data_IF_143123800815
#
_entry.id   IF_143123800815
#
_cell.length_a   1.000
_cell.length_b   1.000
_cell.length_c   1.000
_cell.angle_alpha   90.00
_cell.angle_beta   90.00
_cell.angle_gamma   90.00
#
_symmetry.space_group_name_H-M   'P 1'
#
loop_
_entity.id
_entity.type
_entity.pdbx_description
1 polymer ?
#
# COMPACT_ATOMS: atom_id res chain seq x y z
N UNK A 1 29.22 -24.81 -21.56
CA UNK A 1 28.40 -23.63 -22.70
C UNK A 1 27.07 -23.61 -23.04
N UNK A 2 26.69 -25.10 -24.05
CA UNK A 2 25.92 -25.56 -24.31
C UNK A 2 24.22 -25.27 -23.02
N UNK A 3 24.36 -25.62 -21.91
CA UNK A 3 23.69 -25.47 -20.93
C UNK A 3 23.10 -24.53 -20.94
N UNK A 4 23.76 -23.11 -20.62
CA UNK A 4 23.29 -22.00 -20.34
C UNK A 4 22.92 -20.86 -21.76
N UNK A 5 23.01 -21.28 -22.51
CA UNK A 5 21.97 -21.18 -23.63
C UNK A 5 21.10 -21.82 -24.47
N UNK A 6 20.79 -22.77 -23.71
CA UNK A 6 19.16 -23.96 -23.78
C UNK A 6 18.10 -23.26 -22.65
N UNK A 7 18.85 -22.77 -21.37
CA UNK A 7 17.95 -22.42 -20.39
C UNK A 7 17.46 -20.50 -20.68
N UNK A 8 18.83 -20.09 -21.44
CA UNK A 8 18.31 -18.77 -21.87
C UNK A 8 17.14 -18.27 -23.02
N UNK A 9 17.33 -19.44 -23.77
CA UNK A 9 15.98 -19.41 -24.97
C UNK A 9 14.74 -19.83 -24.24
N UNK A 10 14.81 -20.51 -23.25
CA UNK A 10 13.63 -20.90 -22.18
C UNK A 10 12.72 -19.84 -21.66
N UNK A 11 14.08 -19.00 -20.88
CA UNK A 11 13.40 -17.07 -19.92
C UNK A 11 13.20 -16.35 -21.04
N UNK A 12 13.62 -15.94 -22.15
CA UNK A 12 13.45 -15.35 -22.64
C UNK A 12 12.04 -15.83 -23.99
N UNK A 13 11.30 -16.82 -24.21
CA UNK A 13 10.41 -17.30 -24.44
C UNK A 13 9.36 -17.04 -23.35
N UNK A 14 9.23 -17.87 -22.16
CA UNK A 14 8.57 -17.28 -21.00
C UNK A 14 8.38 -15.83 -20.61
N UNK A 15 9.24 -14.95 -20.91
CA UNK A 15 9.18 -13.38 -20.70
C UNK A 15 8.54 -12.82 -21.64
N UNK A 16 8.60 -13.37 -23.19
CA UNK A 16 7.44 -12.87 -23.77
C UNK A 16 6.08 -12.94 -24.02
N UNK A 17 5.64 -14.81 -23.62
CA UNK A 17 4.71 -15.01 -23.27
C UNK A 17 3.77 -14.61 -22.52
N UNK A 18 4.97 -13.97 -20.70
CA UNK A 18 4.23 -12.97 -20.24
C UNK A 18 4.14 -11.56 -20.25
N UNK A 19 4.94 -11.30 -21.73
CA UNK A 19 4.71 -10.08 -21.90
C UNK A 19 3.58 -9.39 -22.76
N UNK A 20 2.89 -10.18 -23.05
CA UNK A 20 1.95 -10.33 -23.69
C UNK A 20 0.40 -10.27 -23.26
N UNK A 21 0.73 -10.44 -21.86
CA UNK A 21 -0.58 -10.95 -20.87
C UNK A 21 -0.56 -9.75 -19.67
N UNK A 22 0.58 -9.15 -19.47
CA UNK A 22 0.70 -8.68 -18.43
C UNK A 22 1.47 -7.24 -18.73
N UNK A 23 1.19 -6.03 -17.57
CA UNK A 23 2.32 -4.73 -17.87
C UNK A 23 3.96 -4.90 -18.31
N UNK A 24 4.27 -4.54 -18.69
CA UNK A 24 5.98 -4.41 -18.56
C UNK A 24 6.73 -3.33 -18.76
N UNK A 25 7.45 -3.25 -17.79
CA UNK A 25 8.06 -2.41 -17.60
C UNK A 25 9.39 -1.98 -17.39
N UNK A 26 10.39 -1.42 -18.38
CA UNK A 26 11.39 -1.51 -18.41
C UNK A 26 12.29 -0.45 -17.52
N UNK A 27 13.41 -1.13 -17.08
CA UNK A 27 13.56 -0.38 -15.74
C UNK A 27 15.30 -0.71 -15.85
N UNK A 28 16.48 0.33 -15.77
CA UNK A 28 17.83 -0.34 -15.58
C UNK A 28 18.18 -0.84 -14.46
N UNK A 29 18.92 -1.54 -14.57
CA UNK A 29 19.31 -2.71 -13.04
C UNK A 29 20.37 -2.17 -12.64
N UNK A 30 20.81 -0.76 -12.69
CA UNK A 30 21.46 -0.09 -11.53
C UNK A 30 20.04 0.66 -10.70
N UNK A 31 18.88 1.07 -11.37
CA UNK A 31 17.95 1.32 -10.58
C UNK A 31 17.10 0.86 -9.65
N UNK A 32 17.76 -0.37 -9.36
CA UNK A 32 17.27 -1.61 -8.64
C UNK A 32 18.16 -1.82 -7.57
N UNK A 33 17.73 -1.57 -6.42
CA UNK A 33 18.20 -2.07 -5.06
C UNK A 33 17.72 -2.61 -3.95
N UNK A 34 18.82 -3.55 -3.30
CA UNK A 34 18.48 -4.40 -1.81
C UNK A 34 18.61 -3.65 -0.82
N UNK A 35 17.80 -3.56 -0.03
CA UNK A 35 18.21 -2.93 1.10
C UNK A 35 18.13 -4.06 2.03
N UNK A 36 19.40 -4.24 3.03
CA UNK A 36 19.61 -5.13 3.85
C UNK A 36 19.16 -4.96 5.11
N UNK A 37 19.08 -4.04 5.69
CA UNK A 37 18.93 -3.81 7.15
C UNK A 37 17.79 -3.10 7.56
N UNK A 38 16.43 -3.46 8.01
CA UNK A 38 15.41 -2.96 8.94
C UNK A 38 15.67 -1.24 9.24
N UNK A 39 17.15 -0.87 9.67
CA UNK A 39 17.23 0.16 10.35
C UNK A 39 17.46 1.27 9.17
N UNK A 40 18.13 1.01 8.36
CA UNK A 40 18.12 1.03 6.67
C UNK A 40 16.85 1.65 6.18
N UNK A 41 16.11 0.18 6.17
CA UNK A 41 14.56 0.63 5.39
C UNK A 41 13.75 1.96 6.18
N UNK A 42 14.12 1.76 7.34
CA UNK A 42 13.09 3.05 8.05
C UNK A 42 13.93 4.40 7.90
N UNK A 43 15.09 4.38 7.39
CA UNK A 43 15.78 5.73 6.83
C UNK A 43 15.53 6.20 5.92
N UNK A 44 15.86 4.75 4.55
CA UNK A 44 15.10 5.25 3.29
C UNK A 44 13.80 5.96 3.18
N UNK A 45 12.81 5.17 3.91
CA UNK A 45 11.15 5.77 3.83
C UNK A 45 11.48 7.44 4.47
N UNK A 46 12.21 8.18 5.57
CA UNK A 46 12.65 9.81 5.95
C UNK A 46 13.11 10.03 4.85
N UNK A 47 13.81 9.34 3.88
CA UNK A 47 14.96 10.75 3.29
C UNK A 47 14.39 10.43 2.25
N UNK A 48 12.85 9.98 1.55
CA UNK A 48 12.17 9.60 0.56
C UNK A 48 11.20 10.83 0.74
N UNK A 49 10.60 10.52 2.02
CA UNK A 49 9.21 11.01 2.03
C UNK A 49 9.84 12.84 2.25
N UNK A 50 11.29 13.16 2.72
CA UNK A 50 11.52 14.73 3.01
C UNK A 50 12.29 15.27 1.58
N UNK A 51 12.37 14.09 0.45
CA UNK A 51 12.58 14.61 -1.15
C UNK A 51 11.45 14.55 -1.96
N UNK A 52 10.61 14.38 -1.83
CA UNK A 52 9.38 13.86 -2.32
C UNK A 52 8.78 15.30 -2.72
N UNK A 53 8.43 15.41 -3.95
CA UNK A 53 8.01 16.91 -4.64
C UNK A 53 6.59 16.62 -5.04
N UNK A 54 5.95 15.55 -5.56
CA UNK A 54 4.89 14.95 -6.02
C UNK A 54 3.84 14.45 -5.30
N UNK A 55 4.40 13.32 -4.83
CA UNK A 55 3.70 12.55 -3.96
C UNK A 55 4.11 11.39 -3.39
N UNK A 56 2.98 10.82 -2.14
CA UNK A 56 3.87 10.13 -1.10
C UNK A 56 2.29 8.83 -1.19
N UNK A 57 3.01 7.54 -1.68
CA UNK A 57 2.06 6.65 -1.39
C UNK A 57 2.28 5.74 -0.20
N UNK A 58 2.09 5.16 0.60
CA UNK A 58 1.91 3.79 1.58
C UNK A 58 0.36 3.27 1.67
N UNK A 59 1.32 2.19 1.40
CA UNK A 59 0.38 0.86 1.84
C UNK A 59 1.06 0.13 2.29
N UNK A 60 0.16 -0.46 3.45
CA UNK A 60 0.75 -1.34 4.65
C UNK A 60 -0.15 -2.15 5.22
N UNK A 61 -0.06 -3.13 6.12
CA UNK A 61 -1.03 -3.70 6.93
C UNK A 61 -1.92 -2.92 7.60
N UNK A 62 -0.70 -2.09 8.60
CA UNK A 62 -0.91 -1.44 9.67
C UNK A 62 0.61 -0.24 9.71
N UNK A 63 -0.12 0.92 10.61
CA UNK A 63 1.25 1.73 11.17
C UNK A 63 1.30 1.83 12.51
N UNK A 64 2.29 1.28 13.21
CA UNK A 64 2.40 1.27 14.62
C UNK A 64 2.18 2.65 15.05
N UNK A 65 2.22 2.94 16.20
CA UNK A 65 2.07 4.03 17.58
C UNK A 65 3.04 4.58 18.68
N UNK A 66 4.34 4.00 17.86
CA UNK A 66 6.03 4.17 18.38
C UNK A 66 6.69 5.20 18.18
N UNK A 67 7.53 6.09 19.10
CA UNK A 67 8.27 7.22 18.55
C UNK A 67 8.93 7.29 17.11
N UNK A 68 9.39 6.02 16.24
CA UNK A 68 9.39 5.96 14.92
C UNK A 68 8.70 6.26 13.93
N UNK A 69 7.50 5.79 14.25
CA UNK A 69 6.17 6.15 13.32
C UNK A 69 5.81 7.36 13.60
N UNK A 70 5.69 8.12 14.65
CA UNK A 70 5.45 9.88 14.83
C UNK A 70 6.29 10.41 14.09
N UNK A 71 7.46 10.02 14.06
CA UNK A 71 8.63 10.79 13.27
C UNK A 71 8.28 10.36 12.35
N UNK A 72 7.81 9.08 11.51
CA UNK A 72 7.52 9.36 10.09
C UNK A 72 6.33 9.90 9.76
N UNK A 73 5.41 10.38 10.42
CA UNK A 73 4.12 11.14 10.67
C UNK A 73 4.55 12.44 10.22
N UNK A 74 5.62 12.89 11.06
CA UNK A 74 5.87 14.57 11.80
C UNK A 74 6.42 14.34 10.39
N UNK A 75 7.36 13.48 9.25
CA UNK A 75 7.64 13.84 8.66
C UNK A 75 6.84 14.19 7.44
N UNK A 76 5.98 12.90 6.94
CA UNK A 76 5.03 13.34 5.87
C UNK A 76 4.35 14.40 6.10
N UNK A 77 3.77 14.97 7.41
CA UNK A 77 3.18 16.05 7.57
C UNK A 77 4.49 17.46 7.21
N UNK A 78 5.40 17.20 7.68
CA UNK A 78 6.18 18.22 6.43
C UNK A 78 6.24 18.57 5.13
N UNK A 79 6.57 17.10 4.24
CA UNK A 79 6.22 16.75 2.82
C UNK A 79 4.86 17.74 2.56
N UNK A 80 3.74 17.16 3.60
CA UNK A 80 2.16 17.87 3.16
C UNK A 80 2.50 19.54 2.99
N UNK A 81 2.56 20.19 4.29
CA UNK A 81 3.20 21.46 4.38
C UNK A 81 4.09 21.95 2.39
N UNK A 82 4.40 21.54 2.16
CA UNK A 82 5.45 22.10 0.54
C UNK A 82 4.43 21.53 -0.53
N UNK A 83 3.19 20.76 -0.09
CA UNK A 83 2.00 21.07 -0.91
C UNK A 83 1.96 19.18 -1.97
N UNK A 84 2.81 18.27 -1.40
CA UNK A 84 3.29 17.17 -1.67
C UNK A 84 1.93 16.52 -1.50
N UNK A 85 1.04 15.50 -2.34
CA UNK A 85 -0.04 14.48 -2.13
C UNK A 85 -0.04 13.71 -1.30
N UNK A 86 -0.16 13.24 -0.27
CA UNK A 86 -0.16 11.83 0.51
C UNK A 86 -1.76 10.75 0.24
N UNK A 87 -1.28 9.79 0.26
CA UNK A 87 -2.01 9.03 -0.22
C UNK A 87 -1.75 7.72 1.10
N UNK A 88 -2.56 7.32 2.15
CA UNK A 88 -2.16 5.91 2.81
C UNK A 88 -3.48 5.04 2.76
N UNK A 89 -3.25 3.84 2.47
CA UNK A 89 -3.81 2.63 2.54
C UNK A 89 -3.35 1.50 3.47
N UNK A 90 -4.54 1.61 4.66
CA UNK A 90 -4.28 0.16 5.47
C UNK A 90 -5.08 -0.55 5.38
N UNK A 91 -5.25 -1.69 5.89
CA UNK A 91 -6.18 -3.08 6.38
C UNK A 91 -6.91 -2.39 7.49
N UNK A 92 -8.07 -2.56 7.53
CA UNK A 92 -9.46 -1.54 8.61
C UNK A 92 -8.92 -2.77 10.07
N UNK A 93 -9.35 -4.01 9.86
CA UNK A 93 -8.66 -4.56 11.12
C UNK A 93 -7.97 -4.28 11.85
N UNK A 94 -6.45 -4.45 10.95
CA UNK A 94 -4.73 -3.88 11.43
C UNK A 94 -4.74 -2.73 12.13
N UNK A 95 -5.40 -1.80 10.98
CA UNK A 95 -4.82 -0.32 11.04
C UNK A 95 -6.20 -0.06 12.62
N UNK A 96 -7.49 -0.45 13.03
CA UNK A 96 -7.84 0.05 13.69
C UNK A 96 -7.79 -0.57 15.44
N UNK A 97 -7.07 -1.14 15.37
CA UNK A 97 -6.67 -2.25 16.48
C UNK A 97 -5.55 -1.67 17.32
N UNK A 98 -5.96 -1.74 19.03
CA UNK A 98 -5.70 -1.41 19.75
C UNK A 98 -6.03 0.10 20.65
N UNK A 99 -5.15 0.86 21.49
CA UNK A 99 -5.41 2.39 21.62
C UNK A 99 -4.32 2.85 22.24
N UNK A 100 -3.56 4.36 21.93
CA UNK A 100 -3.96 4.07 20.35
C UNK A 100 -3.64 3.12 19.11
N UNK A 101 -4.61 3.91 17.96
CA UNK A 101 -4.41 2.63 16.67
C UNK A 101 -3.71 3.50 15.54
N UNK A 102 -3.78 2.71 14.63
CA UNK A 102 -2.88 3.60 13.13
C UNK A 102 -3.69 5.04 12.72
N UNK A 103 -5.15 5.00 12.99
CA UNK A 103 -6.02 6.18 12.97
C UNK A 103 -5.65 7.09 13.37
N UNK A 104 -5.50 7.09 14.69
CA UNK A 104 -5.64 8.25 15.84
C UNK A 104 -3.94 8.64 15.64
N UNK A 105 -2.90 7.60 15.05
CA UNK A 105 -1.63 8.12 14.11
C UNK A 105 -1.58 9.01 13.52
N UNK A 106 -2.64 8.79 12.45
CA UNK A 106 -2.33 9.50 11.24
C UNK A 106 -3.30 10.19 11.47
N UNK A 107 -4.27 11.03 11.89
CA UNK A 107 -4.78 12.12 12.23
C UNK A 107 -4.41 13.56 12.04
N UNK A 108 -2.99 13.81 12.40
CA UNK A 108 -2.20 15.03 12.07
C UNK A 108 -2.14 15.25 10.52
N UNK A 109 -2.11 13.88 9.83
CA UNK A 109 -1.96 14.24 8.51
C UNK A 109 -3.52 14.79 7.72
N UNK A 110 -4.38 14.81 8.68
CA UNK A 110 -6.14 14.92 8.09
C UNK A 110 -6.43 16.74 8.43
N UNK A 111 -5.70 16.96 9.54
CA UNK A 111 -6.24 18.82 10.33
C UNK A 111 -5.75 19.45 9.56
N UNK A 112 -4.76 19.47 8.59
CA UNK A 112 -4.11 20.67 7.82
C UNK A 112 -4.32 20.76 6.33
N UNK A 113 -4.92 19.70 5.76
CA UNK A 113 -4.60 19.35 4.81
C UNK A 113 -5.59 20.15 3.96
N UNK A 114 -4.82 20.71 2.65
CA UNK A 114 -5.50 21.56 1.61
C UNK A 114 -6.10 20.66 0.57
N UNK A 115 -6.83 19.63 0.99
CA UNK A 115 -7.29 18.34 0.66
C UNK A 115 -6.64 18.12 -0.51
N UNK A 116 -5.14 17.64 0.09
CA UNK A 116 -4.09 17.09 -0.51
C UNK A 116 -3.85 15.44 0.22
N UNK A 117 -4.47 15.35 1.08
CA UNK A 117 -4.55 13.77 1.82
C UNK A 117 -5.27 13.17 1.92
N UNK A 118 -5.74 11.64 1.63
CA UNK A 118 -6.69 10.77 2.00
C UNK A 118 -5.73 9.68 2.62
N UNK A 119 -6.73 9.28 3.98
CA UNK A 119 -6.01 8.18 4.56
C UNK A 119 -7.42 6.88 4.22
N UNK A 120 -6.99 6.10 4.03
CA UNK A 120 -7.96 4.79 3.53
C UNK A 120 -7.60 3.57 4.26
N UNK A 121 -8.99 2.75 4.92
CA UNK A 121 -9.07 1.63 5.99
C UNK A 121 -9.56 0.41 4.53
N UNK A 122 -9.24 -0.61 4.07
CA UNK A 122 -9.78 -1.65 3.63
C UNK A 122 -10.26 -2.72 4.26
N UNK A 123 -11.15 -3.02 4.07
CA UNK A 123 -11.83 -3.98 4.79
C UNK A 123 -12.23 -5.44 3.57
N UNK A 124 -11.86 -6.33 3.90
CA UNK A 124 -12.58 -7.51 2.57
C UNK A 124 -13.74 -7.84 3.05
N UNK A 125 -14.37 -7.64 1.81
CA UNK A 125 -16.23 -8.38 1.70
C UNK A 125 -16.26 -9.08 1.91
N UNK A 126 -14.96 -10.20 2.04
CA UNK A 126 -15.37 -11.59 2.48
C UNK A 126 -16.02 -11.96 4.06
N UNK A 127 -15.73 -11.03 5.14
CA UNK A 127 -16.22 -10.93 6.24
C UNK A 127 -17.51 -10.94 6.58
N UNK A 128 -18.15 -11.48 6.39
CA UNK A 128 -19.85 -11.02 6.36
C UNK A 128 -20.85 -12.02 6.94
N UNK A 129 -21.89 -11.51 8.03
CA UNK A 129 -22.57 -12.41 8.70
C UNK A 129 -22.70 -13.61 9.43
N UNK A 130 -23.20 -14.21 9.65
CA UNK A 130 -23.21 -15.58 10.20
C UNK A 130 -21.56 -16.35 10.29
N UNK A 131 -20.89 -16.45 8.89
CA UNK A 131 -19.73 -16.88 8.82
C UNK A 131 -18.72 -15.80 10.04
N UNK A 132 -18.71 -14.52 10.32
CA UNK A 132 -18.20 -14.16 11.15
C UNK A 132 -18.51 -14.66 13.17
N UNK A 133 -19.57 -15.27 13.32
CA UNK A 133 -19.80 -15.76 14.03
C UNK A 133 -19.16 -16.93 14.76
N UNK A 134 -19.20 -17.90 13.76
CA UNK A 134 -19.22 -19.52 13.33
C UNK A 134 -17.57 -19.92 13.09
N UNK A 135 -16.59 -18.42 12.48
CA UNK A 135 -15.14 -18.47 12.39
C UNK A 135 -14.16 -18.00 13.51
N UNK A 136 -13.65 -19.41 14.00
CA UNK A 136 -12.31 -18.71 15.11
C UNK A 136 -11.50 -17.84 14.48
N UNK A 137 -11.41 -16.80 15.79
CA UNK A 137 -10.71 -15.60 15.30
C UNK A 137 -9.24 -15.28 14.16
N UNK A 138 -8.76 -16.69 14.75
CA UNK A 138 -7.58 -16.83 13.48
C UNK A 138 -7.79 -16.94 12.08
N UNK A 139 -8.69 -17.85 11.58
CA UNK A 139 -9.13 -17.38 10.44
C UNK A 139 -9.72 -16.41 9.37
N UNK A 140 -9.84 -15.66 10.26
CA UNK A 140 -10.32 -14.13 9.76
C UNK A 140 -8.83 -13.43 9.34
N UNK A 141 -7.87 -13.56 9.80
CA UNK A 141 -6.81 -13.25 9.42
C UNK A 141 -5.87 -13.86 8.66
N UNK A 142 -6.09 -15.17 7.91
CA UNK A 142 -5.65 -15.70 6.58
C UNK A 142 -6.72 -15.54 5.43
N UNK A 143 -7.94 -14.74 5.68
CA UNK A 143 -8.99 -15.11 4.21
C UNK A 143 -8.93 -13.83 3.86
N UNK A 144 -8.70 -12.69 4.52
CA UNK A 144 -9.27 -11.42 4.58
C UNK A 144 -8.49 -10.11 4.92
N UNK A 145 -7.05 -10.14 4.73
CA UNK A 145 -6.45 -8.86 5.16
C UNK A 145 -6.13 -8.32 3.78
N UNK A 146 -5.72 -6.69 4.23
CA UNK A 146 -5.04 -6.30 3.11
C UNK A 146 -3.72 -6.49 3.01
N UNK A 147 -2.51 -6.86 2.33
CA UNK A 147 -1.36 -7.46 2.37
C UNK A 147 -0.10 -6.40 1.24
N UNK A 148 -0.32 -6.13 0.90
CA UNK A 148 0.53 -4.62 -0.02
C UNK A 148 1.20 -4.07 1.07
N UNK A 149 2.49 -4.03 0.83
CA UNK A 149 3.34 -2.77 1.57
C UNK A 149 4.08 -2.41 0.07
N UNK A 150 3.79 -0.92 -0.38
CA UNK A 150 4.04 -0.55 -1.35
C UNK A 150 4.43 0.77 -0.74
N UNK A 151 5.91 1.08 -1.33
CA UNK A 151 5.54 3.06 -0.52
C UNK A 151 6.40 3.62 -1.56
N UNK A 152 5.84 4.58 -2.16
CA UNK A 152 6.09 5.22 -3.22
C UNK A 152 6.27 6.38 -3.36
N UNK A 153 7.24 7.15 -3.67
CA UNK A 153 7.76 8.28 -3.65
C UNK A 153 7.98 8.82 -4.51
N UNK A 154 7.39 9.63 -5.27
CA UNK A 154 7.04 10.14 -7.09
C UNK A 154 7.83 8.71 -7.95
N UNK A 155 8.33 8.56 -8.14
CA UNK A 155 9.15 7.92 -9.13
C UNK A 155 9.73 6.46 -8.39
N UNK A 156 9.89 6.83 -7.49
CA UNK A 156 10.40 5.63 -6.70
C UNK A 156 9.55 4.68 -6.01
N UNK A 157 10.12 3.56 -6.23
CA UNK A 157 8.75 2.41 -5.55
C UNK A 157 9.41 1.68 -4.75
N UNK A 158 9.17 1.37 -3.38
CA UNK A 158 9.70 0.14 -2.73
C UNK A 158 8.60 -0.68 -2.09
N UNK A 159 8.95 -2.15 -2.82
CA UNK A 159 8.22 -3.07 -2.47
C UNK A 159 8.68 -3.82 -1.18
N UNK A 160 7.99 -3.82 -0.15
CA UNK A 160 8.66 -4.88 0.77
C UNK A 160 7.66 -6.02 1.75
N UNK A 161 7.95 -6.81 2.42
CA UNK A 161 7.47 -6.99 3.29
C UNK A 161 7.18 -6.81 4.66
N UNK A 162 8.03 -6.33 5.23
CA UNK A 162 7.85 -5.13 6.27
C UNK A 162 6.59 -4.02 6.21
N UNK A 163 6.06 -4.25 7.85
CA UNK A 163 5.08 -3.21 7.92
C UNK A 163 5.56 -1.88 8.61
N UNK A 164 4.58 -0.61 8.88
CA UNK A 164 5.29 0.81 9.29
C UNK A 164 5.12 0.69 11.08
N UNK A 165 6.09 0.04 11.45
CA UNK A 165 6.18 0.00 13.08
C UNK A 165 7.36 -0.41 13.49
N UNK A 166 7.52 -0.30 14.99
CA UNK A 166 8.96 0.02 15.47
C UNK A 166 9.80 -1.58 15.45
N UNK A 167 9.54 -2.36 15.48
CA UNK A 167 9.83 -3.46 15.04
C UNK A 167 10.90 -4.16 13.84
N UNK A 168 9.88 -3.75 12.75
CA UNK A 168 9.97 -3.64 11.19
C UNK A 168 11.42 -2.72 10.77
N UNK A 169 11.09 -1.22 11.45
CA UNK A 169 12.29 -0.25 11.61
C UNK A 169 13.58 -0.93 12.85
N UNK A 170 13.78 -1.66 13.65
CA UNK A 170 14.80 -1.36 13.99
C UNK A 170 15.60 -2.65 14.28
N UNK A 171 14.70 -4.51 13.94
CA UNK A 171 15.15 -5.32 14.63
C UNK A 171 14.25 -6.81 13.85
N UNK A 172 13.26 -6.45 12.87
CA UNK A 172 12.72 -7.20 12.54
C UNK A 172 13.11 -7.49 10.71
N UNK A 173 14.12 -8.21 10.44
CA UNK A 173 14.25 -7.85 8.93
C UNK A 173 13.34 -8.22 8.05
N UNK A 174 13.08 -8.40 7.06
CA UNK A 174 12.09 -8.77 5.88
C UNK A 174 13.02 -8.23 4.25
N UNK A 175 12.60 -8.46 3.44
CA UNK A 175 12.93 -7.90 2.27
C UNK A 175 12.64 -7.09 1.77
N UNK A 176 13.39 -6.03 0.99
CA UNK A 176 12.75 -4.64 1.06
C UNK A 176 13.63 -4.49 -0.94
N UNK A 177 12.98 -3.63 -1.27
CA UNK A 177 13.21 -3.89 -2.96
C UNK A 177 12.61 -1.97 -3.52
N UNK A 178 14.31 -1.42 -3.57
CA UNK A 178 13.47 -0.16 -3.99
C UNK A 178 13.98 0.10 -5.58
N UNK A 179 12.36 0.09 -6.58
CA UNK A 179 13.35 0.54 -7.90
C UNK A 179 13.27 2.06 -8.14
N UNK A 180 13.88 3.31 -8.66
CA UNK A 180 14.26 4.28 -8.51
C UNK A 180 14.18 4.55 -9.60
N UNK A 181 13.55 5.91 -10.07
CA UNK A 181 13.42 6.62 -11.79
C UNK A 181 12.49 5.97 -12.97
N UNK A 182 11.46 5.33 -12.13
CA UNK A 182 10.85 4.55 -13.37
C UNK A 182 9.44 5.02 -12.90
N UNK A 183 9.39 6.06 -13.84
CA UNK A 183 7.60 6.77 -13.55
C UNK A 183 6.42 5.83 -13.68
N UNK A 184 6.44 5.09 -14.93
CA UNK A 184 5.39 4.83 -15.58
C UNK A 184 4.94 3.59 -14.46
N UNK A 185 6.39 2.78 -13.44
CA UNK A 185 5.76 1.26 -12.47
C UNK A 185 5.32 2.07 -10.96
N UNK A 186 5.89 3.31 -10.83
CA UNK A 186 5.05 3.92 -10.09
C UNK A 186 3.59 4.88 -10.19
N UNK A 187 3.49 5.15 -11.02
CA UNK A 187 2.05 5.15 -11.46
C UNK A 187 0.93 4.31 -11.57
N UNK A 188 1.56 2.69 -12.16
CA UNK A 188 0.84 1.80 -11.96
C UNK A 188 0.36 1.04 -11.07
N UNK A 189 0.92 1.47 -9.88
CA UNK A 189 0.81 0.72 -8.19
C UNK A 189 0.07 1.54 -7.38
N UNK A 190 0.88 3.38 -8.17
CA UNK A 190 -0.32 4.42 -7.48
C UNK A 190 -2.09 4.19 -7.53
N UNK A 191 -2.10 3.78 -9.04
CA UNK A 191 -3.23 3.61 -9.61
C UNK A 191 -3.82 2.33 -9.04
N UNK A 192 -3.31 1.55 -8.95
CA UNK A 192 -4.03 0.13 -8.27
C UNK A 192 -4.31 0.25 -6.94
N UNK A 193 -3.64 1.64 -6.14
CA UNK A 193 -3.65 1.39 -4.40
C UNK A 193 -4.68 2.95 -4.35
N UNK A 194 -4.63 3.58 -5.54
CA UNK A 194 -6.18 4.17 -5.53
C UNK A 194 -7.68 3.46 -6.10
N UNK A 195 -7.22 2.94 -6.54
CA UNK A 195 -8.35 1.83 -6.84
C UNK A 195 -8.61 0.89 -5.64
N UNK A 196 -8.54 0.67 -5.03
CA UNK A 196 -8.11 -0.38 -3.83
C UNK A 196 -8.98 1.00 -2.72
N UNK A 197 -8.14 2.23 -2.82
CA UNK A 197 -8.91 3.20 -1.76
C UNK A 197 -10.44 3.80 -2.54
N UNK A 198 -10.80 3.63 -3.32
CA UNK A 198 -11.88 3.76 -3.68
C UNK A 198 -13.22 2.73 -3.45
N UNK A 199 -12.52 1.72 -3.02
CA UNK A 199 -13.73 0.62 -2.19
C UNK A 199 -13.18 0.64 -0.36
N UNK A 200 -12.63 1.51 -0.21
CA UNK A 200 -12.30 1.46 1.07
C UNK A 200 -12.68 2.40 2.06
N UNK A 201 -12.96 2.35 3.57
CA UNK A 201 -13.27 3.32 4.16
C UNK A 201 -12.49 4.62 4.16
N UNK A 202 -12.79 5.83 4.29
CA UNK A 202 -12.08 7.01 4.51
C UNK A 202 -11.83 7.05 5.84
N UNK A 203 -10.45 7.65 6.19
CA UNK A 203 -10.64 8.68 7.57
C UNK A 203 -10.76 9.74 7.75
N UNK A 204 -11.18 10.56 8.62
CA UNK A 204 -11.83 11.94 8.15
C UNK A 204 -11.15 12.68 9.55
N UNK A 205 -11.18 13.89 9.13
CA UNK A 205 -10.29 14.60 10.39
C UNK A 205 -10.52 14.70 12.21
N UNK A 206 -11.59 14.09 12.07
CA UNK A 206 -12.85 14.08 13.04
C UNK A 206 -12.58 12.50 13.78
N UNK A 207 -12.08 11.88 13.59
CA UNK A 207 -11.76 10.63 13.58
C UNK A 207 -12.65 9.40 12.89
N UNK A 208 -13.87 9.44 12.46
CA UNK A 208 -14.57 8.74 12.01
C UNK A 208 -14.16 8.14 10.72
N UNK A 209 -14.58 6.61 10.50
CA UNK A 209 -14.02 6.19 9.20
C UNK A 209 -16.19 5.62 8.60
N UNK A 210 -15.98 6.41 7.31
CA UNK A 210 -16.68 6.52 6.71
C UNK A 210 -16.66 6.08 4.76
N UNK A 211 -17.53 4.88 4.69
CA UNK A 211 -17.14 4.74 2.93
C UNK A 211 -17.48 5.47 1.88
N UNK A 212 -16.65 5.45 1.38
CA UNK A 212 -16.50 6.36 0.03
C UNK A 212 -17.81 6.76 -0.53
N UNK A 213 -18.38 8.21 -1.01
CA UNK A 213 -19.45 8.27 -1.64
C UNK A 213 -19.69 7.15 -3.23
N UNK A 214 -20.75 6.38 -3.22
CA UNK A 214 -20.91 5.42 -4.92
C UNK A 214 -20.39 3.64 -4.16
N UNK A 215 -19.21 3.58 -3.13
CA UNK A 215 -19.24 2.32 -2.85
C UNK A 215 -20.24 1.41 -2.26
N UNK A 216 -20.13 0.20 -2.69
CA UNK A 216 -21.05 -1.10 -1.83
C UNK A 216 -20.66 -1.09 -0.57
N UNK A 217 -21.25 -0.94 0.79
CA UNK A 217 -21.13 -0.97 1.79
C UNK A 217 -20.35 -2.67 1.86
N UNK A 218 -19.12 -2.96 2.17
CA UNK A 218 -18.77 -4.44 2.81
C UNK A 218 -19.64 -5.02 3.50
N UNK A 219 -20.23 -4.53 4.74
CA UNK A 219 -21.50 -5.03 5.30
C UNK A 219 -22.97 -5.29 4.76
N UNK A 220 -23.58 -4.68 3.95
CA UNK A 220 -24.96 -4.23 3.59
C UNK A 220 -24.87 -4.60 2.06
N UNK A 221 -23.54 -4.61 0.97
CA UNK A 221 -24.18 -4.88 0.35
C UNK A 221 -24.17 -6.23 -0.73
N UNK A 222 -24.89 -6.36 -1.73
CA UNK A 222 -24.98 -8.22 -2.69
C UNK A 222 -23.75 -8.58 -2.71
N UNK A 223 -23.20 -9.85 -2.63
CA UNK A 223 -22.26 -9.95 -3.24
C UNK A 223 -22.21 -10.06 -4.96
N UNK A 224 -22.88 -9.93 -5.93
CA UNK A 224 -22.87 -9.56 -7.39
C UNK A 224 -22.70 -8.81 -7.81
N UNK A 225 -22.66 -7.58 -6.68
CA UNK A 225 -21.72 -5.94 -7.63
C UNK A 225 -20.39 -6.06 -7.36
N UNK A 226 -20.04 -6.67 -5.97
CA UNK A 226 -18.69 -7.15 -5.88
C UNK A 226 -17.77 -7.66 -7.23
N UNK A 227 -18.68 -8.45 -7.66
CA UNK A 227 -18.18 -9.19 -8.77
C UNK A 227 -17.79 -8.34 -10.09
N UNK A 228 -19.21 -7.21 -9.92
CA UNK A 228 -19.47 -6.81 -11.53
C UNK A 228 -18.22 -5.46 -11.58
N UNK A 229 -17.77 -5.16 -10.04
CA UNK A 229 -16.69 -4.00 -9.97
C UNK A 229 -15.68 -4.55 -11.01
N UNK A 230 -15.00 -6.17 -10.35
CA UNK A 230 -14.36 -7.05 -10.83
C UNK A 230 -14.10 -6.79 -12.63
N UNK A 231 -15.23 -7.31 -13.02
CA UNK A 231 -15.82 -7.45 -14.36
C UNK A 231 -15.39 -6.13 -15.33
N UNK A 232 -15.45 -4.83 -14.96
CA UNK A 232 -15.80 -3.84 -15.69
C UNK A 232 -14.19 -3.19 -15.68
N UNK A 233 -13.17 -4.07 -15.38
CA UNK A 233 -11.67 -3.16 -14.89
C UNK A 233 -11.10 -2.91 -16.88
N UNK A 234 -11.99 -3.61 -17.82
CA UNK A 234 -11.82 -3.65 -19.37
C UNK A 234 -12.73 -2.68 -20.23
N UNK A 235 -13.60 -2.02 -19.48
CA UNK A 235 -14.41 -0.92 -20.81
C UNK A 235 -14.09 0.60 -20.38
N UNK A 236 -12.52 0.74 -19.13
CA UNK A 236 -12.04 2.05 -19.13
C UNK A 236 -10.70 2.37 -19.93
N UNK A 237 -10.84 2.16 -21.10
CA UNK A 237 -10.19 3.00 -21.97
C UNK A 237 -10.00 4.28 -22.77
#
# INVERSE_FOLDING_TARGET
MLARHKENMGLETLWREMAEICPVFAINGENVKIIKEPSTFYRTLLELSEKACRRIVLSSLYLGTGGLEKNLVDTLTNALSKGVRITVLLDYSRGTRGDPDSCSMLLPLLTDNRGNTGVYLFHSPLLRGILKLLLPVRWNEIISVQHMKLYIFDDTLIISGANLSHDYFTSRQDRYITISNCGPLADFYTDLVAAVSRFSFQLHPNGQLNLSSGTVHPFLGICFLFKIIKLNINEWN
#
